data_IF_411509271441
#
_entry.id   IF_411509271441
#
_cell.length_a   1.000
_cell.length_b   1.000
_cell.length_c   1.000
_cell.angle_alpha   90.00
_cell.angle_beta   90.00
_cell.angle_gamma   90.00
#
_symmetry.space_group_name_H-M   'P 1'
#
loop_
_entity.id
_entity.type
_entity.pdbx_description
1 polymer ?
#
# COMPACT_ATOMS: atom_id res chain seq x y z
N UNK A 1 31.00 -2.37 14.16
CA UNK A 1 29.87 -2.49 13.20
C UNK A 1 29.10 -3.05 13.50
N UNK A 2 27.89 -3.15 14.37
CA UNK A 2 26.87 -3.89 13.77
C UNK A 2 25.91 -4.28 12.87
N UNK A 3 26.02 -5.23 12.57
CA UNK A 3 25.53 -6.01 11.04
C UNK A 3 23.88 -5.86 11.40
N UNK A 4 22.83 -4.76 10.47
CA UNK A 4 21.56 -4.90 10.23
C UNK A 4 20.82 -5.75 9.63
N UNK A 5 20.30 -6.90 11.06
CA UNK A 5 19.42 -7.55 10.34
C UNK A 5 17.86 -7.29 9.54
N UNK A 6 17.56 -6.88 8.56
CA UNK A 6 16.56 -7.06 8.37
C UNK A 6 15.96 -8.09 8.84
N UNK A 7 15.14 -8.15 9.67
CA UNK A 7 14.46 -9.21 10.44
C UNK A 7 12.84 -8.66 8.92
N UNK A 8 12.57 -9.43 8.30
CA UNK A 8 11.35 -9.13 7.97
C UNK A 8 10.45 -9.89 8.73
N UNK A 9 9.79 -8.62 9.39
CA UNK A 9 8.45 -8.70 10.22
C UNK A 9 7.69 -10.05 10.34
N UNK A 10 7.74 -11.13 9.95
CA UNK A 10 6.60 -12.20 10.07
C UNK A 10 5.68 -12.00 10.72
N UNK A 11 4.63 -10.97 10.49
CA UNK A 11 3.53 -10.38 11.49
C UNK A 11 2.72 -12.04 11.37
N UNK A 12 3.12 -12.14 12.67
CA UNK A 12 2.46 -13.77 13.36
C UNK A 12 0.97 -13.07 13.86
N UNK A 13 -0.18 -13.80 12.94
CA UNK A 13 -1.84 -13.08 13.23
C UNK A 13 -1.66 -13.77 14.92
N UNK A 14 -1.68 -13.21 15.56
CA UNK A 14 -1.76 -13.06 17.11
C UNK A 14 -3.45 -13.19 16.97
N UNK A 15 -4.16 -14.58 16.88
CA UNK A 15 -5.62 -14.21 16.85
C UNK A 15 -5.80 -14.18 18.57
N UNK A 16 -6.22 -12.46 18.61
CA UNK A 16 -7.16 -12.28 20.17
C UNK A 16 -8.18 -13.71 20.20
N UNK A 17 -7.77 -14.55 20.98
CA UNK A 17 -9.15 -15.41 21.03
C UNK A 17 -9.70 -14.61 22.06
N UNK A 18 -10.98 -14.88 21.67
CA UNK A 18 -12.47 -14.31 22.19
C UNK A 18 -12.42 -14.49 23.95
N UNK A 19 -12.47 -13.99 24.91
CA UNK A 19 -12.35 -13.91 26.45
C UNK A 19 -13.36 -15.36 26.53
N UNK A 20 -12.54 -15.92 27.04
CA UNK A 20 -12.72 -17.03 28.10
C UNK A 20 -14.08 -16.17 29.09
N UNK A 21 -15.33 -16.76 29.54
CA UNK A 21 -16.12 -16.21 30.16
C UNK A 21 -15.70 -17.15 31.16
N UNK A 22 -15.87 -16.36 32.51
CA UNK A 22 -15.50 -16.36 33.69
C UNK A 22 -17.04 -16.84 34.49
N UNK A 23 -17.19 -18.07 35.02
CA UNK A 23 -18.05 -18.22 35.99
C UNK A 23 -18.03 -17.95 36.52
N UNK A 24 -19.70 -17.27 37.17
CA UNK A 24 -20.02 -16.81 38.15
C UNK A 24 -19.68 -17.27 40.00
N UNK A 25 -18.93 -16.81 40.40
CA UNK A 25 -19.37 -16.62 42.29
C UNK A 25 -19.48 -15.00 42.94
N UNK A 26 -20.74 -14.90 43.41
CA UNK A 26 -20.60 -13.44 43.87
C UNK A 26 -20.14 -13.38 45.60
N UNK A 27 -20.02 -12.67 45.96
CA UNK A 27 -20.29 -11.85 47.21
C UNK A 27 -19.97 -10.30 47.04
N UNK A 28 -21.10 -9.68 48.00
CA UNK A 28 -21.21 -8.03 48.06
C UNK A 28 -20.59 -7.30 48.15
N UNK A 29 -20.73 -6.02 47.77
CA UNK A 29 -20.26 -4.32 48.62
C UNK A 29 -19.18 -4.04 47.97
N UNK A 30 -19.12 -3.41 47.12
CA UNK A 30 -19.04 -1.51 47.40
C UNK A 30 -19.34 -0.76 45.95
N UNK A 31 -19.77 0.62 45.68
CA UNK A 31 -19.74 0.87 44.59
C UNK A 31 -19.09 2.10 44.41
N UNK A 32 -17.59 1.88 44.08
CA UNK A 32 -16.86 3.17 43.44
C UNK A 32 -16.61 2.79 42.48
N UNK A 33 -17.19 3.52 41.64
CA UNK A 33 -17.08 4.17 39.87
C UNK A 33 -15.73 4.60 39.92
N UNK A 34 -14.44 3.68 40.02
CA UNK A 34 -12.96 4.23 39.35
C UNK A 34 -13.51 4.00 37.96
N UNK A 35 -14.15 5.28 37.47
CA UNK A 35 -13.80 5.72 36.33
C UNK A 35 -11.99 5.68 35.89
N UNK A 36 -11.00 4.64 36.01
CA UNK A 36 -10.10 5.35 35.60
C UNK A 36 -9.87 5.68 33.99
N UNK A 37 -9.90 7.08 34.55
CA UNK A 37 -8.87 7.85 33.48
C UNK A 37 -8.30 7.35 32.68
N UNK A 38 -8.44 7.02 31.16
CA UNK A 38 -7.22 6.41 30.17
C UNK A 38 -6.47 7.11 30.25
N UNK A 39 -4.98 6.38 31.19
CA UNK A 39 -3.52 7.37 31.52
C UNK A 39 -3.51 7.74 29.63
N UNK A 40 -4.04 9.22 29.88
CA UNK A 40 -2.74 9.56 28.56
C UNK A 40 -1.28 9.59 28.62
N UNK A 41 -0.25 8.88 28.03
CA UNK A 41 0.65 8.20 28.27
C UNK A 41 1.13 7.38 28.78
N UNK A 42 0.56 6.48 28.30
CA UNK A 42 1.52 4.90 29.08
C UNK A 42 2.08 4.68 28.00
N UNK A 43 3.47 4.84 27.54
CA UNK A 43 3.94 4.20 26.42
C UNK A 43 3.83 2.60 25.34
N UNK A 44 2.83 2.32 25.50
CA UNK A 44 1.87 0.76 25.18
C UNK A 44 1.10 1.36 23.92
N UNK A 45 1.19 0.32 23.09
CA UNK A 45 0.83 0.46 21.81
C UNK A 45 -0.77 0.41 22.06
N UNK A 46 -1.49 0.73 21.38
CA UNK A 46 -3.06 0.93 21.12
C UNK A 46 -3.57 -0.01 20.40
N UNK A 47 -4.74 -0.77 19.90
CA UNK A 47 -5.25 -1.79 19.23
C UNK A 47 -5.56 -0.86 17.59
N UNK A 48 -5.92 0.08 18.11
CA UNK A 48 -6.32 1.21 16.60
C UNK A 48 -4.92 1.42 16.09
N UNK A 49 -3.99 1.59 16.81
CA UNK A 49 -2.34 1.89 16.37
C UNK A 49 -2.15 -0.13 15.35
N UNK A 50 -1.84 -0.85 16.00
CA UNK A 50 -2.27 -1.97 15.59
C UNK A 50 -2.43 -2.28 14.27
N UNK A 51 -3.96 -2.33 13.96
CA UNK A 51 -4.71 -2.13 13.44
C UNK A 51 -4.42 -1.54 12.10
N UNK A 52 -4.41 -0.53 12.23
CA UNK A 52 -4.38 0.74 11.15
C UNK A 52 -2.59 0.55 10.42
N UNK A 53 -1.73 -0.13 11.16
CA UNK A 53 -0.42 -0.37 11.04
C UNK A 53 -0.35 -1.90 9.90
N UNK A 54 -1.47 -2.67 10.41
CA UNK A 54 -1.42 -4.08 9.71
C UNK A 54 -1.92 -3.55 8.79
N UNK A 55 -3.26 -2.69 8.27
CA UNK A 55 -3.72 -2.89 6.68
C UNK A 55 -2.84 -1.82 5.98
N UNK A 56 -1.61 -1.04 6.80
CA UNK A 56 -1.16 -0.21 5.76
C UNK A 56 0.09 -1.20 5.00
N UNK A 57 0.63 -2.58 6.09
CA UNK A 57 1.50 -3.69 5.88
C UNK A 57 1.05 -4.71 4.63
N UNK A 58 -0.35 -4.55 5.17
CA UNK A 58 -1.17 -5.54 3.89
C UNK A 58 -1.10 -4.86 2.27
N UNK A 59 -1.20 -3.67 2.30
CA UNK A 59 -1.43 -2.68 1.35
C UNK A 59 -0.01 -2.79 0.46
N UNK A 60 0.99 -2.64 1.33
CA UNK A 60 2.55 -2.58 1.17
C UNK A 60 3.08 -3.13 -0.59
N UNK A 61 2.61 -4.53 -0.20
CA UNK A 61 2.94 -5.89 -1.80
C UNK A 61 2.22 -5.55 -2.65
N UNK A 62 0.98 -5.14 -2.79
CA UNK A 62 0.24 -5.10 -3.67
C UNK A 62 0.41 -4.77 -5.01
N UNK A 63 1.33 -3.33 -5.05
CA UNK A 63 2.10 -2.94 -6.43
C UNK A 63 3.20 -3.80 -6.87
N UNK A 64 3.34 -5.02 -6.00
CA UNK A 64 4.64 -6.09 -6.47
C UNK A 64 3.72 -7.84 -7.24
N UNK A 65 2.56 -8.00 -6.68
CA UNK A 65 1.84 -8.61 -6.96
C UNK A 65 1.52 -8.95 -8.98
N UNK A 66 1.37 -10.63 -8.90
CA UNK A 66 1.26 -11.10 -10.27
C UNK A 66 0.53 -10.25 -11.13
N UNK A 67 -1.06 -10.03 -11.02
CA UNK A 67 -2.22 -9.21 -11.44
C UNK A 67 -1.59 -8.17 -11.87
N UNK A 68 -1.09 -7.44 -11.21
CA UNK A 68 -0.38 -6.12 -11.29
C UNK A 68 0.52 -6.03 -12.74
N UNK A 69 1.74 -6.98 -12.22
CA UNK A 69 2.68 -7.13 -13.59
C UNK A 69 2.10 -7.78 -14.90
N UNK A 70 0.81 -8.40 -14.57
CA UNK A 70 0.46 -9.24 -16.02
C UNK A 70 -0.17 -7.91 -16.55
N UNK A 71 -0.13 -6.88 -16.20
CA UNK A 71 -0.69 -5.84 -16.51
C UNK A 71 -0.66 -4.59 -17.78
N UNK A 72 -1.32 -3.75 -18.39
CA UNK A 72 -1.24 -2.52 -18.82
C UNK A 72 0.84 -2.58 -19.74
N UNK A 73 1.08 -2.41 -18.78
CA UNK A 73 2.98 -2.40 -18.89
C UNK A 73 3.28 -3.21 -19.25
N UNK A 74 3.12 -5.02 -19.44
CA UNK A 74 3.77 -5.58 -19.93
C UNK A 74 3.48 -5.85 -21.53
N UNK A 75 1.81 -5.79 -21.61
CA UNK A 75 1.35 -4.98 -23.00
C UNK A 75 2.25 -3.98 -23.77
N UNK A 76 2.54 -2.80 -22.86
CA UNK A 76 2.89 -1.94 -22.93
C UNK A 76 4.43 -2.05 -23.81
N UNK A 77 5.12 -2.40 -22.89
CA UNK A 77 6.72 -2.53 -22.94
C UNK A 77 6.94 -3.62 -23.89
N UNK A 78 5.79 -4.78 -24.27
CA UNK A 78 6.06 -5.80 -25.17
C UNK A 78 6.04 -5.16 -27.15
N UNK A 79 5.14 -4.29 -26.79
CA UNK A 79 4.31 -3.86 -28.23
C UNK A 79 4.79 -2.24 -28.19
N UNK A 80 4.78 -1.29 -27.34
CA UNK A 80 5.21 -0.01 -27.42
C UNK A 80 6.48 0.48 -27.22
N UNK A 81 7.71 -0.32 -26.85
CA UNK A 81 8.78 -0.51 -26.56
C UNK A 81 9.76 -0.85 -27.26
N UNK A 82 11.07 -0.40 -28.06
CA UNK A 82 11.96 -1.07 -28.49
C UNK A 82 13.24 -1.54 -27.02
N UNK A 83 14.05 -1.58 -27.13
CA UNK A 83 15.35 -2.44 -26.50
C UNK A 83 15.60 -1.43 -26.00
N UNK A 84 15.85 -0.02 -26.19
CA UNK A 84 16.41 0.83 -25.42
C UNK A 84 15.27 1.48 -24.36
N UNK A 85 13.80 0.92 -24.77
CA UNK A 85 12.80 1.48 -23.71
C UNK A 85 11.87 2.66 -24.55
N UNK A 86 12.15 2.85 -25.49
CA UNK A 86 12.01 3.93 -26.68
C UNK A 86 10.27 3.63 -27.35
N UNK A 87 9.88 4.38 -27.60
CA UNK A 87 8.64 4.29 -28.58
C UNK A 87 8.96 3.70 -29.67
N UNK A 88 8.60 2.75 -30.16
CA UNK A 88 8.03 2.25 -31.24
C UNK A 88 7.03 1.74 -31.69
N UNK A 89 6.28 1.68 -33.04
CA UNK A 89 5.30 1.83 -33.84
C UNK A 89 4.29 0.27 -33.44
N UNK A 90 3.42 0.11 -32.41
CA UNK A 90 3.35 -1.14 -32.40
C UNK A 90 2.60 -1.88 -33.75
N UNK A 91 2.39 -2.98 -33.71
CA UNK A 91 1.81 -3.93 -33.96
C UNK A 91 0.18 -3.87 -34.43
N UNK A 92 -0.30 -4.11 -35.74
CA UNK A 92 -1.65 -4.41 -34.86
C UNK A 92 -2.47 -5.44 -34.06
N UNK A 93 -1.66 -6.68 -33.42
CA UNK A 93 -1.86 -7.62 -32.47
C UNK A 93 -1.72 -6.47 -31.11
N UNK A 94 -0.60 -5.89 -31.16
CA UNK A 94 -0.14 -5.21 -30.01
C UNK A 94 -1.25 -4.19 -30.05
N UNK A 95 -1.99 -3.51 -30.80
CA UNK A 95 -3.25 -2.66 -30.78
C UNK A 95 -3.89 -3.23 -30.16
N UNK A 96 -4.67 -4.45 -30.94
CA UNK A 96 -5.62 -5.48 -30.17
C UNK A 96 -5.48 -5.87 -28.45
N UNK A 97 -4.19 -5.58 -28.23
CA UNK A 97 -3.74 -6.48 -26.34
C UNK A 97 -4.04 -5.50 -26.16
N UNK A 98 -3.44 -3.64 -26.03
CA UNK A 98 -3.55 -2.73 -25.43
C UNK A 98 -4.78 -2.22 -24.91
N UNK A 99 -5.76 -2.47 -25.73
CA UNK A 99 -7.13 -1.93 -25.56
C UNK A 99 -7.75 -3.13 -24.66
N UNK A 100 -7.38 -4.72 -24.80
CA UNK A 100 -8.37 -5.20 -23.36
C UNK A 100 -7.18 -5.27 -22.26
N UNK A 101 -6.72 -4.08 -22.07
CA UNK A 101 -5.89 -3.79 -20.95
C UNK A 101 -7.02 -3.03 -20.37
N UNK A 102 -7.98 -2.95 -20.47
CA UNK A 102 -8.77 -1.48 -20.12
C UNK A 102 -9.50 -1.96 -18.74
N UNK A 103 -9.03 -3.42 -18.43
CA UNK A 103 -9.80 -3.58 -17.30
C UNK A 103 -8.75 -3.36 -15.74
N UNK A 104 -7.47 -3.16 -16.37
CA UNK A 104 -6.37 -2.63 -15.66
C UNK A 104 -6.79 -1.80 -14.34
N UNK A 105 -7.33 -0.59 -15.27
CA UNK A 105 -7.61 0.65 -14.35
C UNK A 105 -8.65 0.22 -13.34
N UNK A 106 -9.08 -0.73 -13.31
CA UNK A 106 -10.20 -1.15 -12.14
C UNK A 106 -8.74 -1.44 -10.88
N UNK A 107 -7.71 -2.44 -11.09
CA UNK A 107 -7.00 -3.19 -10.38
C UNK A 107 -6.40 -1.63 -8.98
N UNK A 108 -6.09 -0.12 -10.48
CA UNK A 108 -5.43 1.00 -9.99
C UNK A 108 -6.60 1.24 -8.85
N UNK A 109 -8.09 1.41 -8.98
CA UNK A 109 -8.79 1.86 -8.91
C UNK A 109 -9.71 1.33 -6.93
N UNK A 110 -9.30 0.17 -6.85
CA UNK A 110 -9.40 -0.41 -5.72
C UNK A 110 -8.38 -0.36 -4.59
N UNK A 111 -7.15 -0.55 -5.40
CA UNK A 111 -5.89 -0.23 -4.33
C UNK A 111 -5.84 1.16 -4.03
N UNK A 112 -6.09 1.97 -4.88
CA UNK A 112 -6.51 3.64 -4.35
C UNK A 112 -7.83 3.50 -2.97
N UNK A 113 -8.68 3.21 -3.36
CA UNK A 113 -9.64 3.96 -2.08
C UNK A 113 -9.34 2.65 -0.84
N UNK A 114 -8.32 1.38 -0.80
CA UNK A 114 -8.13 1.15 0.06
C UNK A 114 -6.91 1.69 1.14
N UNK A 115 -6.07 2.45 0.23
CA UNK A 115 -5.38 3.16 0.84
C UNK A 115 -6.13 4.66 1.16
N UNK A 116 -6.84 5.28 0.15
CA UNK A 116 -7.24 6.63 1.02
C UNK A 116 -8.45 6.37 2.58
N UNK A 117 -9.28 5.23 2.08
CA UNK A 117 -9.39 4.41 3.59
C UNK A 117 -8.65 4.33 4.47
N UNK A 118 -7.47 4.14 4.26
CA UNK A 118 -6.17 3.54 5.43
C UNK A 118 -6.38 4.98 6.28
N UNK A 119 -5.71 5.93 5.30
CA UNK A 119 -5.10 7.21 5.90
C UNK A 119 -6.40 8.30 6.64
N UNK A 120 -7.55 7.85 6.18
CA UNK A 120 -8.65 8.30 7.68
C UNK A 120 -8.63 8.21 8.16
N UNK A 121 -8.57 6.31 8.81
CA UNK A 121 -8.68 5.90 9.77
C UNK A 121 -7.76 6.93 11.21
N UNK A 122 -7.91 6.89 12.35
CA UNK A 122 -7.55 7.69 13.54
C UNK A 122 -6.82 5.76 14.61
N UNK A 123 -5.77 6.40 15.17
CA UNK A 123 -4.41 7.31 14.92
C UNK A 123 -4.04 7.74 13.98
N UNK A 124 -3.52 8.90 13.40
CA UNK A 124 -2.71 9.46 12.56
C UNK A 124 -1.06 9.35 12.83
N UNK A 125 -0.85 8.82 11.42
CA UNK A 125 0.37 8.63 11.14
C UNK A 125 1.16 9.38 10.24
N UNK A 126 1.70 10.77 10.82
CA UNK A 126 1.59 12.00 9.74
C UNK A 126 2.49 11.28 8.57
N UNK A 127 3.57 10.88 9.03
CA UNK A 127 4.50 10.78 7.93
C UNK A 127 3.93 10.03 7.15
N UNK A 128 3.22 8.78 7.20
CA UNK A 128 3.03 7.52 6.52
C UNK A 128 1.63 7.64 5.80
N UNK A 129 0.73 8.47 6.43
CA UNK A 129 -0.10 8.97 5.92
C UNK A 129 0.20 9.91 4.21
N UNK A 130 0.69 11.12 5.17
CA UNK A 130 1.10 11.95 3.86
C UNK A 130 1.95 11.44 3.08
N UNK A 131 2.65 10.48 3.03
CA UNK A 131 3.30 9.61 1.54
C UNK A 131 2.58 8.71 1.13
N UNK A 132 1.55 8.10 1.70
CA UNK A 132 0.35 6.97 0.85
C UNK A 132 -0.52 8.46 0.42
N UNK A 133 -0.69 9.22 0.73
CA UNK A 133 -1.42 10.60 -0.09
C UNK A 133 -0.58 10.79 -1.43
N UNK A 134 0.88 10.95 -0.99
CA UNK A 134 1.37 11.15 -2.69
C UNK A 134 1.66 10.09 -3.46
N UNK A 135 1.41 8.75 -2.62
CA UNK A 135 1.20 7.66 -3.59
C UNK A 135 -0.07 7.40 -4.31
N UNK A 136 -0.84 7.41 -4.08
CA UNK A 136 -2.62 7.70 -4.22
C UNK A 136 -2.20 9.22 -5.23
N UNK A 137 -2.11 10.16 -5.22
CA UNK A 137 -1.90 11.60 -6.54
C UNK A 137 -1.30 10.52 -7.85
N UNK A 138 -0.22 10.09 -7.31
CA UNK A 138 0.45 9.75 -8.24
C UNK A 138 -0.21 8.27 -9.07
N UNK A 139 -0.74 7.34 -8.27
CA UNK A 139 -1.61 6.37 -9.09
C UNK A 139 -2.55 6.72 -9.48
N UNK A 140 -3.30 7.80 -9.23
CA UNK A 140 -4.23 8.67 -10.38
C UNK A 140 -4.16 9.14 -11.23
N UNK A 141 -2.84 9.79 -11.23
CA UNK A 141 -1.48 9.71 -12.45
C UNK A 141 -1.48 9.27 -13.86
N UNK A 142 -0.83 8.30 -13.36
CA UNK A 142 -0.34 6.89 -13.97
C UNK A 142 -1.88 6.65 -14.70
N UNK A 143 -3.25 5.98 -13.63
CA UNK A 143 -4.12 5.08 -14.46
C UNK A 143 -5.21 6.68 -15.57
N UNK A 144 -4.91 7.87 -15.23
CA UNK A 144 -5.13 8.56 -16.46
C UNK A 144 -4.68 8.29 -17.37
N UNK A 145 -3.17 8.37 -17.04
CA UNK A 145 -2.40 8.45 -19.04
C UNK A 145 -2.62 6.60 -19.44
N UNK A 146 -3.27 5.39 -18.21
CA UNK A 146 -2.92 4.23 -19.18
C UNK A 146 -4.53 4.47 -19.58
N UNK A 147 -5.79 5.09 -19.58
CA UNK A 147 -6.89 5.65 -20.14
C UNK A 147 -7.33 6.32 -21.20
N UNK A 148 -5.78 7.50 -21.34
CA UNK A 148 -5.64 8.08 -22.52
C UNK A 148 -5.14 7.46 -23.41
N UNK A 149 -4.44 6.37 -23.20
CA UNK A 149 -3.27 5.38 -24.49
C UNK A 149 -4.46 4.38 -24.91
N UNK A 150 -5.08 3.86 -23.90
CA UNK A 150 -6.00 2.62 -24.30
C UNK A 150 -6.94 3.80 -25.61
N UNK A 151 -7.96 4.79 -24.77
CA UNK A 151 -8.64 5.36 -25.83
C UNK A 151 -8.30 5.76 -26.92
N UNK A 152 -6.62 6.46 -27.01
CA UNK A 152 -6.15 6.85 -28.25
C UNK A 152 -6.26 5.73 -29.28
N UNK A 153 -5.58 4.55 -29.17
CA UNK A 153 -6.10 3.66 -29.65
C UNK A 153 -7.13 2.75 -30.26
N UNK A 154 -8.00 2.23 -29.09
CA UNK A 154 -9.73 1.90 -29.44
C UNK A 154 -10.06 3.25 -30.04
N UNK A 155 -10.13 4.20 -30.05
CA UNK A 155 -10.63 5.31 -31.12
C UNK A 155 -10.13 5.40 -32.86
N UNK A 156 -8.93 4.69 -33.02
CA UNK A 156 -8.19 4.86 -33.74
C UNK A 156 -7.64 5.74 -34.62
N UNK A 157 -7.28 6.57 -33.32
CA UNK A 157 -6.67 8.41 -33.77
C UNK A 157 -5.58 8.11 -34.31
N UNK A 158 -4.21 7.20 -34.23
CA UNK A 158 -3.49 6.55 -34.74
C UNK A 158 -3.47 6.77 -36.57
N UNK A 159 -4.61 5.99 -36.81
CA UNK A 159 -4.62 6.35 -38.16
C UNK A 159 -4.65 7.89 -38.42
N UNK A 160 -4.73 8.98 -37.96
CA UNK A 160 -5.06 10.26 -38.30
C UNK A 160 -4.00 11.33 -38.45
N UNK A 161 -3.09 10.40 -37.56
CA UNK A 161 -1.75 11.50 -36.83
C UNK A 161 -0.73 10.82 -37.13
N UNK A 162 -0.58 9.36 -37.76
CA UNK A 162 0.35 8.34 -38.05
C UNK A 162 1.36 8.41 -36.59
N UNK A 163 0.62 8.05 -35.60
CA UNK A 163 1.14 7.74 -34.25
C UNK A 163 2.03 9.04 -33.50
N UNK A 164 1.88 10.25 -33.97
CA UNK A 164 2.46 11.55 -33.36
C UNK A 164 2.01 10.99 -32.38
N UNK A 165 0.49 11.54 -31.46
CA UNK A 165 -0.07 11.43 -29.99
C UNK A 165 0.48 10.27 -29.45
N UNK A 166 0.69 8.99 -29.92
CA UNK A 166 0.83 8.12 -29.49
C UNK A 166 2.30 7.94 -28.52
N UNK A 167 3.00 8.23 -29.65
CA UNK A 167 4.49 9.06 -29.01
C UNK A 167 4.70 9.43 -27.89
N UNK A 168 3.82 10.61 -28.27
CA UNK A 168 4.09 11.76 -26.75
C UNK A 168 3.26 11.00 -25.47
N UNK A 169 2.07 10.21 -25.98
CA UNK A 169 1.51 9.12 -24.88
C UNK A 169 2.29 8.25 -23.76
N UNK A 170 3.00 7.50 -24.77
CA UNK A 170 4.53 7.15 -24.21
C UNK A 170 5.33 7.59 -23.29
N UNK A 171 5.85 8.57 -23.57
CA UNK A 171 6.51 9.94 -22.99
C UNK A 171 6.19 10.24 -22.15
N UNK A 172 4.69 10.24 -21.38
CA UNK A 172 3.89 11.02 -20.58
C UNK A 172 3.45 9.61 -19.44
N UNK A 173 3.28 7.87 -20.14
CA UNK A 173 3.33 7.18 -19.91
C UNK A 173 4.37 6.72 -18.77
N UNK A 174 6.17 7.05 -19.55
CA UNK A 174 7.23 6.84 -18.67
C UNK A 174 7.46 7.98 -17.71
N UNK A 175 6.69 8.69 -17.70
CA UNK A 175 7.07 10.06 -16.28
C UNK A 175 6.15 9.89 -15.16
N UNK A 176 4.73 9.26 -15.87
CA UNK A 176 3.70 8.79 -14.97
C UNK A 176 4.49 7.89 -13.93
N UNK A 177 4.91 6.71 -14.44
CA UNK A 177 5.41 5.41 -14.31
C UNK A 177 6.63 5.70 -12.70
N UNK A 178 7.58 6.94 -13.64
CA UNK A 178 8.72 7.00 -12.45
C UNK A 178 7.98 8.28 -11.43
N UNK A 179 6.95 8.68 -11.52
CA UNK A 179 6.36 9.67 -10.99
C UNK A 179 5.96 8.83 -9.72
N UNK A 180 5.08 7.31 -10.23
CA UNK A 180 4.52 6.51 -9.23
C UNK A 180 5.80 5.58 -8.36
N UNK A 181 6.52 5.56 -8.83
CA UNK A 181 8.04 4.40 -8.07
C UNK A 181 9.05 5.44 -7.63
N UNK A 182 8.64 6.41 -7.98
CA UNK A 182 9.20 7.94 -6.51
C UNK A 182 8.34 8.08 -5.21
N UNK A 183 7.18 7.80 -5.41
CA UNK A 183 6.10 7.76 -4.67
C UNK A 183 5.72 6.77 -3.97
N UNK A 184 5.59 5.48 -4.53
CA UNK A 184 5.93 3.97 -3.60
C UNK A 184 7.52 4.06 -3.00
N UNK A 185 8.29 4.49 -3.25
CA UNK A 185 9.70 4.37 -2.70
C UNK A 185 9.52 5.17 -1.25
N UNK A 186 9.13 6.89 -1.60
CA UNK A 186 8.59 7.20 0.08
C UNK A 186 7.86 7.04 1.01
N UNK A 187 6.72 6.37 0.21
CA UNK A 187 5.70 5.80 1.28
C UNK A 187 6.27 4.02 1.73
N UNK A 188 7.17 3.46 1.02
CA UNK A 188 7.73 2.53 1.63
C UNK A 188 8.95 2.40 2.68
N UNK A 189 9.38 3.66 2.31
CA UNK A 189 10.78 4.58 3.25
C UNK A 189 9.75 5.02 4.57
N UNK A 190 8.41 5.93 4.55
CA UNK A 190 7.51 6.09 6.25
C UNK A 190 7.38 4.86 6.94
N UNK A 191 6.87 3.66 6.01
CA UNK A 191 6.23 2.69 6.45
C UNK A 191 6.94 1.73 7.07
N UNK A 192 8.61 1.99 6.88
CA UNK A 192 10.25 1.06 7.04
C UNK A 192 10.18 1.85 8.88
N UNK A 193 10.17 3.09 8.61
CA UNK A 193 10.47 3.81 10.19
C UNK A 193 9.22 3.68 11.40
N UNK A 194 7.92 3.55 10.47
CA UNK A 194 7.06 3.53 11.08
C UNK A 194 6.97 1.64 12.04
N UNK A 195 7.38 1.23 11.10
CA UNK A 195 7.35 -0.81 11.87
C UNK A 195 8.41 -0.74 12.88
N UNK A 196 9.89 -0.11 12.88
CA UNK A 196 10.79 0.49 13.63
C UNK A 196 9.93 0.69 15.27
N UNK A 197 9.25 1.92 15.01
CA UNK A 197 8.55 2.23 16.26
C UNK A 197 7.72 1.54 16.74
N UNK A 198 6.55 1.01 15.87
CA UNK A 198 5.70 -0.01 16.31
C UNK A 198 6.08 -1.36 17.04
N UNK A 199 7.48 -1.96 16.13
CA UNK A 199 8.53 -2.64 17.05
C UNK A 199 8.66 -2.48 18.40
N UNK A 200 9.42 -1.36 18.68
CA UNK A 200 9.73 -0.98 19.86
C UNK A 200 8.32 -0.38 20.79
N UNK A 201 7.00 -0.62 20.73
CA UNK A 201 6.40 -0.30 21.52
C UNK A 201 6.06 -2.10 22.07
N UNK A 202 5.72 -2.69 20.93
CA UNK A 202 4.93 -4.00 20.94
C UNK A 202 5.94 -4.23 22.21
N UNK A 203 7.44 -4.73 22.09
CA UNK A 203 8.30 -4.76 23.02
C UNK A 203 8.27 -4.32 23.95
N UNK A 204 7.96 -3.02 24.38
CA UNK A 204 7.84 -2.33 25.43
C UNK A 204 6.60 -2.99 26.25
N UNK A 205 5.31 -3.26 25.51
CA UNK A 205 4.07 -3.63 26.45
C UNK A 205 4.60 -5.37 26.65
N UNK A 206 5.40 -5.92 26.10
CA UNK A 206 5.03 -7.34 26.58
C UNK A 206 6.00 -7.45 27.67
N UNK A 207 7.19 -6.80 27.55
CA UNK A 207 8.17 -6.62 28.87
C UNK A 207 7.23 -6.09 30.30
N UNK A 208 6.13 -5.07 29.89
CA UNK A 208 5.63 -4.31 30.91
C UNK A 208 4.42 -5.71 31.09
N UNK A 209 3.92 -6.22 30.62
CA UNK A 209 3.29 -7.84 30.78
C UNK A 209 3.67 -9.03 31.44
N UNK A 210 4.78 -8.76 31.37
CA UNK A 210 5.57 -9.89 31.96
C UNK A 210 6.07 -11.57 30.88
N UNK A 211 5.72 -10.94 29.65
CA UNK A 211 5.78 -11.45 28.83
C UNK A 211 7.20 -11.62 27.77
N UNK A 212 8.19 -11.83 28.89
CA UNK A 212 9.00 -11.49 27.75
C UNK A 212 10.09 -12.33 26.96
N UNK A 213 9.24 -13.49 26.47
CA UNK A 213 9.49 -14.65 26.01
C UNK A 213 9.14 -14.29 24.52
N UNK A 214 8.06 -13.00 24.50
CA UNK A 214 7.62 -12.93 22.99
C UNK A 214 8.74 -11.61 22.70
N UNK A 215 8.93 -10.59 23.66
CA UNK A 215 10.17 -9.91 23.63
C UNK A 215 11.09 -9.95 22.72
N UNK A 216 12.33 -11.22 22.86
CA UNK A 216 12.82 -11.93 22.29
C UNK A 216 12.65 -12.06 20.00
N UNK A 217 11.58 -12.14 19.94
CA UNK A 217 11.05 -12.58 18.84
C UNK A 217 10.68 -11.41 17.75
N UNK A 218 10.79 -10.24 18.43
CA UNK A 218 10.54 -8.97 17.19
C UNK A 218 11.33 -8.60 17.37
#
# INVERSE_FOLDING_TARGET
MKKKIIIGLAVLLIAISCGKKEEKNADKNNPEKTVTEASKDSGNISENEIKKYTEYISLKNVPNEEEWQDSFKEVFTREFSDEKGEFKKPSAKGIESIIKTEETVNIFSEYVKDLEENIKKEPKFDEVDKSAEGLVQSLNNEKNVITEIVDYYKNKKYEKDNFEEGKKLAEKYKNATEERKNSYNAYSAALDKLSEKIGDKIVKKAETDGKTAMASLV
#
